data_IF_562139319017
#
_entry.id   IF_562139319017
#
_cell.length_a   1.000
_cell.length_b   1.000
_cell.length_c   1.000
_cell.angle_alpha   90.00
_cell.angle_beta   90.00
_cell.angle_gamma   90.00
#
_symmetry.space_group_name_H-M   'P 1'
#
loop_
_entity.id
_entity.type
_entity.pdbx_description
1 polymer ?
#
# COMPACT_ATOMS: atom_id res chain seq x y z
N UNK A 1 -41.70 -41.36 -41.41
CA UNK A 1 -41.15 -40.36 -42.45
C UNK A 1 -41.04 -39.07 -42.22
N UNK A 2 -39.41 -38.74 -41.91
CA UNK A 2 -39.21 -37.65 -42.09
C UNK A 2 -37.38 -37.42 -41.46
N UNK A 3 -36.63 -37.71 -42.21
CA UNK A 3 -35.19 -37.87 -41.26
C UNK A 3 -35.06 -35.83 -41.77
N UNK A 4 -34.35 -35.66 -40.03
CA UNK A 4 -33.55 -34.63 -40.15
C UNK A 4 -32.07 -34.59 -39.74
N UNK A 5 -31.12 -34.28 -40.87
CA UNK A 5 -30.07 -34.69 -41.02
C UNK A 5 -29.10 -33.75 -39.80
N UNK A 6 -27.59 -34.37 -39.48
CA UNK A 6 -26.52 -33.41 -38.62
C UNK A 6 -25.79 -32.61 -40.01
N UNK A 7 -25.52 -31.54 -39.46
CA UNK A 7 -24.54 -31.03 -40.07
C UNK A 7 -23.44 -30.73 -39.23
N UNK A 8 -22.34 -31.40 -39.38
CA UNK A 8 -20.29 -31.42 -38.95
C UNK A 8 -20.40 -30.00 -39.43
N UNK A 9 -19.59 -28.94 -38.87
CA UNK A 9 -18.69 -27.57 -39.41
C UNK A 9 -17.50 -28.19 -38.73
N UNK A 10 -16.48 -28.37 -39.52
CA UNK A 10 -15.20 -28.46 -39.54
C UNK A 10 -14.68 -27.24 -39.55
N UNK A 11 -13.97 -26.94 -38.39
CA UNK A 11 -13.24 -25.57 -38.54
C UNK A 11 -11.61 -25.91 -38.69
N UNK A 12 -11.69 -24.74 -39.89
CA UNK A 12 -10.02 -25.00 -40.44
C UNK A 12 -9.24 -23.98 -39.43
N UNK A 13 -8.21 -24.62 -38.83
CA UNK A 13 -6.97 -24.03 -38.41
C UNK A 13 -6.39 -23.53 -39.34
N UNK A 14 -5.98 -22.06 -39.32
CA UNK A 14 -4.56 -21.22 -40.28
C UNK A 14 -3.62 -21.57 -39.06
N UNK A 15 -2.75 -21.95 -39.34
CA UNK A 15 -1.44 -21.10 -38.59
C UNK A 15 -1.11 -20.44 -38.89
N UNK A 16 -0.88 -19.39 -38.47
CA UNK A 16 0.06 -18.02 -38.50
C UNK A 16 1.65 -18.21 -38.34
N UNK A 17 2.59 -17.53 -39.33
CA UNK A 17 3.86 -18.10 -39.20
C UNK A 17 4.13 -17.58 -37.82
N UNK A 18 5.50 -18.33 -37.79
CA UNK A 18 6.69 -17.61 -36.16
C UNK A 18 7.26 -16.97 -37.22
N UNK A 19 7.71 -15.96 -37.06
CA UNK A 19 8.80 -14.62 -37.41
C UNK A 19 10.02 -15.32 -36.18
N UNK A 20 11.17 -16.07 -36.75
CA UNK A 20 12.34 -15.83 -35.95
C UNK A 20 13.28 -14.66 -36.11
N UNK A 21 13.46 -14.07 -34.86
CA UNK A 21 14.41 -12.92 -35.08
C UNK A 21 15.49 -13.39 -34.03
N UNK A 22 16.90 -13.00 -34.92
CA UNK A 22 17.82 -13.97 -34.10
C UNK A 22 18.53 -12.72 -33.01
N UNK A 23 18.80 -13.55 -31.90
CA UNK A 23 20.11 -13.25 -31.17
C UNK A 23 21.29 -11.70 -31.57
N UNK A 24 21.26 -11.06 -29.93
CA UNK A 24 23.09 -11.27 -29.59
C UNK A 24 22.87 -11.26 -28.18
N UNK A 25 23.69 -12.28 -27.66
CA UNK A 25 24.30 -11.83 -26.66
C UNK A 25 25.46 -11.54 -26.58
N UNK A 26 26.36 -11.60 -25.60
CA UNK A 26 27.76 -11.27 -25.51
C UNK A 26 28.64 -10.31 -25.92
N UNK A 27 29.15 -9.23 -24.93
CA UNK A 27 30.96 -8.97 -25.00
C UNK A 27 31.02 -8.12 -23.52
N UNK A 28 31.72 -9.09 -23.08
CA UNK A 28 32.83 -8.79 -22.15
C UNK A 28 31.96 -8.16 -20.70
N UNK A 29 33.23 -8.63 -19.75
CA UNK A 29 33.91 -8.73 -19.09
C UNK A 29 35.09 -7.62 -18.81
N UNK A 30 35.42 -7.69 -17.39
CA UNK A 30 36.65 -6.92 -16.92
C UNK A 30 36.97 -5.27 -17.15
N UNK A 31 37.01 -4.31 -15.98
CA UNK A 31 38.41 -4.17 -15.78
C UNK A 31 37.94 -3.50 -13.70
N UNK A 32 39.33 -4.32 -13.33
CA UNK A 32 40.26 -3.84 -12.28
C UNK A 32 39.36 -2.74 -10.90
N UNK A 33 39.53 -3.84 -9.84
CA UNK A 33 39.69 -2.93 -8.53
C UNK A 33 40.96 -1.81 -8.11
N UNK A 34 40.83 -0.98 -7.78
CA UNK A 34 41.85 -0.59 -6.77
C UNK A 34 42.28 0.92 -6.81
N UNK A 35 41.65 1.80 -5.38
CA UNK A 35 42.35 3.10 -4.92
C UNK A 35 41.44 3.50 -4.13
N UNK A 36 41.11 3.98 -2.95
CA UNK A 36 42.28 3.82 -2.07
C UNK A 36 43.01 5.33 -2.22
N UNK A 37 42.90 6.09 -1.08
CA UNK A 37 43.66 7.28 -0.09
C UNK A 37 43.98 8.56 -1.40
N UNK A 38 43.39 9.45 -1.23
CA UNK A 38 44.44 10.63 -0.63
C UNK A 38 43.62 12.00 0.22
N UNK A 39 43.80 11.96 1.10
CA UNK A 39 44.07 13.73 2.06
C UNK A 39 44.90 13.98 1.41
N UNK A 40 44.99 15.59 0.74
CA UNK A 40 45.52 16.60 1.29
C UNK A 40 44.69 17.78 0.76
N UNK A 41 44.68 18.90 1.51
CA UNK A 41 45.50 19.98 2.14
C UNK A 41 45.31 21.37 0.94
N UNK A 42 44.45 22.38 2.26
CA UNK A 42 43.94 23.55 1.90
C UNK A 42 45.43 24.53 1.84
N UNK A 43 45.31 25.66 0.55
CA UNK A 43 46.12 26.37 1.21
C UNK A 43 45.03 27.84 0.85
N UNK A 44 45.12 28.73 2.20
CA UNK A 44 44.51 30.13 2.28
C UNK A 44 45.34 31.28 1.77
N UNK A 45 44.42 32.62 1.32
CA UNK A 45 44.58 33.72 1.53
C UNK A 45 43.93 34.84 1.15
N UNK A 46 43.28 35.21 2.38
CA UNK A 46 42.98 37.04 2.23
C UNK A 46 43.39 37.82 1.00
N UNK A 47 42.67 38.87 1.21
CA UNK A 47 41.47 39.87 1.46
C UNK A 47 41.21 40.98 0.38
N UNK A 48 40.31 41.46 -0.15
CA UNK A 48 39.86 42.68 -0.30
C UNK A 48 38.64 43.28 0.15
N UNK A 49 38.88 45.26 0.40
CA UNK A 49 38.38 45.93 0.96
C UNK A 49 37.39 46.77 0.51
N UNK A 50 36.36 46.84 1.21
CA UNK A 50 35.44 47.85 1.07
C UNK A 50 34.80 48.80 0.68
N UNK A 51 33.78 48.77 0.08
CA UNK A 51 33.03 50.48 0.06
C UNK A 51 31.41 51.02 0.54
N UNK A 52 31.72 52.05 1.37
CA UNK A 52 31.09 52.75 2.16
C UNK A 52 29.46 53.23 1.63
N UNK A 53 28.83 53.63 2.78
CA UNK A 53 28.03 54.55 3.38
C UNK A 53 26.38 54.47 2.50
N UNK A 54 25.67 54.77 3.34
CA UNK A 54 24.89 55.71 3.94
C UNK A 54 23.43 55.64 4.00
N UNK A 55 23.60 56.50 5.99
CA UNK A 55 22.24 56.22 7.04
C UNK A 55 21.20 57.67 5.87
N UNK A 56 20.21 57.61 6.22
CA UNK A 56 18.71 58.21 7.16
C UNK A 56 18.00 57.87 7.10
N UNK A 57 16.87 58.34 8.13
CA UNK A 57 15.94 57.45 8.85
C UNK A 57 14.64 57.94 8.81
N UNK A 58 13.62 57.67 9.86
CA UNK A 58 12.47 58.49 10.35
C UNK A 58 11.43 57.57 9.68
N UNK A 59 9.89 57.12 10.45
CA UNK A 59 9.55 57.56 11.72
C UNK A 59 8.66 56.35 12.43
N UNK A 60 8.84 56.93 13.88
CA UNK A 60 7.62 55.64 14.93
C UNK A 60 6.11 56.22 14.07
N UNK A 61 5.60 55.49 14.50
CA UNK A 61 4.06 55.51 14.63
C UNK A 61 3.73 54.59 15.71
N UNK A 62 3.37 54.52 16.73
CA UNK A 62 1.81 54.27 17.72
C UNK A 62 1.40 53.27 17.18
N UNK A 63 1.47 52.12 18.65
CA UNK A 63 0.42 51.43 18.81
C UNK A 63 -1.11 51.82 18.68
N UNK A 64 -1.89 50.62 17.89
CA UNK A 64 -3.32 50.96 18.97
C UNK A 64 -4.02 49.41 18.80
N UNK A 65 -4.21 48.69 19.43
CA UNK A 65 -4.64 47.07 20.31
C UNK A 65 -6.07 47.20 19.65
N UNK A 66 -6.00 46.24 18.36
CA UNK A 66 -7.21 45.64 18.20
C UNK A 66 -7.07 44.26 17.26
N UNK A 67 -7.14 43.24 17.59
CA UNK A 67 -7.27 41.63 17.57
C UNK A 67 -6.86 40.23 18.39
N UNK A 68 -7.73 40.87 19.47
CA UNK A 68 -7.93 39.47 20.65
C UNK A 68 -9.13 38.80 20.94
N UNK A 69 -10.20 38.40 19.36
CA UNK A 69 -11.20 37.42 19.93
C UNK A 69 -11.62 36.65 18.96
N UNK A 70 -10.76 36.19 18.38
CA UNK A 70 -11.20 35.04 17.37
C UNK A 70 -10.23 33.50 17.69
N UNK A 71 -9.06 33.59 18.22
CA UNK A 71 -8.15 32.74 18.35
C UNK A 71 -8.23 31.80 19.49
N UNK A 72 -9.23 32.00 20.63
CA UNK A 72 -9.85 30.88 21.39
C UNK A 72 -10.64 29.81 21.64
N UNK A 73 -11.05 29.76 19.98
CA UNK A 73 -12.05 28.01 19.99
C UNK A 73 -11.07 26.90 19.13
N UNK A 74 -9.55 27.00 18.78
CA UNK A 74 -9.23 25.69 18.04
C UNK A 74 -7.86 25.44 18.84
N UNK A 75 -8.06 25.46 20.07
CA UNK A 75 -7.05 24.98 21.05
C UNK A 75 -7.52 24.21 22.32
N UNK A 76 -8.41 23.44 22.33
CA UNK A 76 -8.98 22.66 22.75
C UNK A 76 -9.01 20.75 23.01
N UNK A 77 -8.48 20.42 21.56
CA UNK A 77 -8.73 19.51 21.17
C UNK A 77 -6.78 18.79 21.02
N UNK A 78 -5.87 19.60 21.36
CA UNK A 78 -4.73 18.73 20.86
C UNK A 78 -3.14 18.12 21.93
N UNK A 79 -4.49 17.38 23.07
CA UNK A 79 -3.40 17.14 24.35
C UNK A 79 -3.95 16.09 24.68
N UNK A 80 -5.11 15.11 23.54
CA UNK A 80 -5.01 13.09 23.64
C UNK A 80 -4.16 12.41 22.15
N UNK A 81 -2.76 12.50 22.26
CA UNK A 81 -2.68 11.17 21.35
C UNK A 81 -1.62 10.63 21.52
N UNK A 82 -0.19 11.37 22.59
CA UNK A 82 0.82 10.50 22.93
C UNK A 82 0.91 9.78 23.70
N UNK A 83 -0.22 9.22 24.84
CA UNK A 83 0.17 8.29 25.69
C UNK A 83 -1.03 7.53 25.79
N UNK A 84 -1.72 6.90 24.48
CA UNK A 84 -2.75 5.93 24.25
C UNK A 84 -1.85 4.61 24.43
N UNK A 85 -2.56 4.20 25.25
CA UNK A 85 -1.56 2.23 25.47
C UNK A 85 -1.57 1.77 24.37
N UNK A 86 -0.29 1.30 24.32
CA UNK A 86 -0.09 0.12 22.86
C UNK A 86 -0.87 -0.59 23.27
N UNK A 87 -2.14 -1.15 22.76
CA UNK A 87 -2.45 -2.64 23.33
C UNK A 87 -1.79 -3.63 23.39
N UNK A 88 -2.22 -4.09 24.17
CA UNK A 88 -1.26 -5.67 23.95
C UNK A 88 -1.81 -6.74 22.70
N UNK A 89 -0.70 -6.66 21.93
CA UNK A 89 -0.96 -7.07 20.83
C UNK A 89 -1.59 -8.58 20.86
N UNK A 90 -2.59 -9.17 21.11
CA UNK A 90 -3.49 -9.98 20.87
C UNK A 90 -4.00 -9.97 19.45
N UNK A 91 -3.29 -10.25 18.41
CA UNK A 91 -4.02 -9.65 16.78
C UNK A 91 -4.95 -11.28 16.37
N UNK A 92 -4.61 -12.39 17.62
CA UNK A 92 -4.78 -13.77 17.52
C UNK A 92 -6.40 -13.73 17.64
N UNK A 93 -6.86 -13.33 18.74
CA UNK A 93 -8.42 -13.41 18.83
C UNK A 93 -9.50 -12.87 17.52
N UNK A 94 -8.54 -12.21 16.72
CA UNK A 94 -9.69 -11.99 15.87
C UNK A 94 -9.14 -12.34 13.97
N UNK A 95 -8.42 -13.44 14.67
CA UNK A 95 -7.76 -14.29 13.53
C UNK A 95 -9.14 -15.48 13.86
N UNK A 96 -10.20 -15.93 12.92
CA UNK A 96 -11.48 -16.91 13.09
C UNK A 96 -10.69 -17.78 13.48
N UNK A 97 -11.08 -18.41 14.99
CA UNK A 97 -11.19 -19.25 15.53
C UNK A 97 -11.43 -20.45 14.47
N UNK A 98 -10.26 -21.29 13.97
CA UNK A 98 -10.26 -22.20 13.46
C UNK A 98 -11.35 -23.32 13.23
N UNK A 99 -12.84 -23.22 13.16
CA UNK A 99 -13.52 -23.96 13.21
C UNK A 99 -13.12 -25.33 12.02
N UNK A 100 -13.04 -26.36 12.94
CA UNK A 100 -11.95 -27.39 12.67
C UNK A 100 -12.44 -27.84 11.11
N UNK A 101 -11.54 -27.46 10.12
CA UNK A 101 -11.59 -28.14 8.81
C UNK A 101 -10.36 -28.29 8.14
N UNK A 102 -10.05 -29.49 8.44
CA UNK A 102 -8.79 -30.28 7.40
C UNK A 102 -8.68 -29.16 6.38
N UNK A 103 -7.43 -28.86 6.27
CA UNK A 103 -6.33 -28.34 5.51
C UNK A 103 -7.05 -28.99 4.14
N UNK A 104 -8.02 -29.53 3.62
CA UNK A 104 -8.12 -29.88 2.06
C UNK A 104 -7.36 -28.98 1.32
N UNK A 105 -6.13 -29.54 1.03
CA UNK A 105 -5.01 -28.89 0.34
C UNK A 105 -5.86 -28.40 -1.36
N UNK A 106 -6.83 -28.22 -1.28
CA UNK A 106 -7.50 -28.02 -2.59
C UNK A 106 -8.70 -26.76 -3.00
N UNK A 107 -8.82 -26.12 -1.84
CA UNK A 107 -9.34 -25.00 -2.08
C UNK A 107 -8.31 -23.79 -2.69
N UNK A 108 -7.79 -23.95 -3.46
CA UNK A 108 -7.34 -22.97 -4.28
C UNK A 108 -7.91 -22.31 -4.77
N UNK A 109 -8.33 -21.08 -4.50
CA UNK A 109 -8.86 -20.07 -4.81
C UNK A 109 -9.57 -19.98 -6.29
N UNK A 110 -10.96 -20.58 -7.07
CA UNK A 110 -10.41 -20.09 -8.15
C UNK A 110 -10.25 -18.84 -8.90
N UNK A 111 -9.20 -18.46 -9.44
CA UNK A 111 -8.86 -17.43 -9.89
C UNK A 111 -7.14 -17.10 -9.28
N UNK A 112 -6.80 -15.92 -10.35
CA UNK A 112 -5.00 -15.67 -10.09
C UNK A 112 -4.92 -15.10 -8.72
N UNK A 113 -3.81 -14.78 -8.30
CA UNK A 113 -3.37 -13.83 -6.94
C UNK A 113 -3.93 -12.61 -6.51
N UNK A 114 -4.54 -11.97 -7.83
CA UNK A 114 -5.33 -10.43 -7.87
C UNK A 114 -6.61 -10.97 -7.43
N UNK A 115 -7.10 -11.77 -8.20
CA UNK A 115 -8.88 -12.40 -7.83
C UNK A 115 -8.96 -12.48 -6.28
N UNK A 116 -7.63 -13.47 -5.60
CA UNK A 116 -7.88 -13.87 -4.61
C UNK A 116 -8.25 -12.55 -3.65
N UNK A 117 -7.22 -11.93 -3.47
CA UNK A 117 -7.34 -10.79 -2.50
C UNK A 117 -8.62 -9.49 -2.54
N UNK A 118 -8.96 -9.79 -4.26
CA UNK A 118 -10.23 -8.87 -4.30
C UNK A 118 -11.29 -9.32 -4.01
N UNK A 119 -11.67 -10.77 -3.97
CA UNK A 119 -12.43 -11.52 -3.49
C UNK A 119 -12.48 -11.64 -1.87
N UNK A 120 -11.17 -11.93 -1.01
CA UNK A 120 -11.00 -11.51 0.10
C UNK A 120 -11.31 -10.74 0.79
N UNK A 121 -11.42 -9.02 -0.10
CA UNK A 121 -11.32 -8.07 0.63
C UNK A 121 -12.86 -7.36 0.66
N UNK A 122 -13.56 -7.83 -1.16
CA UNK A 122 -15.02 -7.66 -0.73
C UNK A 122 -16.12 -8.66 0.21
N UNK A 123 -15.21 -9.77 0.16
CA UNK A 123 -16.10 -10.65 1.63
C UNK A 123 -15.45 -10.30 2.69
N UNK A 124 -14.42 -9.45 3.61
CA UNK A 124 -13.95 -9.04 4.58
C UNK A 124 -15.17 -7.73 5.09
N UNK A 125 -14.85 -7.09 4.10
CA UNK A 125 -15.71 -5.72 4.40
C UNK A 125 -17.11 -5.81 4.86
N UNK A 126 -17.95 -7.51 3.88
CA UNK A 126 -19.35 -8.04 4.46
C UNK A 126 -19.43 -8.14 5.50
N UNK A 127 -18.20 -9.15 5.99
CA UNK A 127 -18.92 -10.08 7.12
C UNK A 127 -18.13 -9.01 8.33
N UNK A 128 -17.10 -7.79 8.61
CA UNK A 128 -16.61 -7.08 9.79
C UNK A 128 -17.58 -5.53 9.24
N UNK A 129 -18.05 -5.42 8.44
CA UNK A 129 -19.02 -4.34 8.23
C UNK A 129 -18.47 -3.20 7.95
N UNK A 130 -16.99 -3.16 7.10
CA UNK A 130 -16.60 -1.83 7.00
C UNK A 130 -17.12 -1.32 5.57
N UNK A 131 -17.25 -0.09 5.23
CA UNK A 131 -17.68 0.63 4.60
C UNK A 131 -17.05 -0.30 3.23
N UNK A 132 -17.95 -0.12 1.98
CA UNK A 132 -17.86 -0.69 0.99
C UNK A 132 -17.09 -0.26 0.16
N UNK A 133 -15.97 -1.20 -0.11
CA UNK A 133 -14.61 -0.68 -0.78
C UNK A 133 -13.52 -0.50 -0.15
N UNK A 134 -13.81 0.19 1.28
CA UNK A 134 -12.47 0.63 1.80
C UNK A 134 -11.52 -0.60 2.20
N UNK A 135 -11.67 -1.65 2.22
CA UNK A 135 -10.72 -2.42 2.26
C UNK A 135 -9.82 -2.71 0.71
N UNK A 136 -10.69 -2.17 0.03
CA UNK A 136 -10.36 -2.89 -1.02
C UNK A 136 -9.21 -1.84 -1.70
N UNK A 137 -9.48 -0.53 -1.79
CA UNK A 137 -8.65 0.66 -1.78
C UNK A 137 -7.75 0.42 -0.95
N UNK A 138 -7.47 0.15 0.16
CA UNK A 138 -6.65 -0.28 0.79
C UNK A 138 -5.70 -1.17 0.21
N UNK A 139 -5.83 -2.25 0.15
CA UNK A 139 -5.41 -3.13 -0.58
C UNK A 139 -4.83 -3.18 -2.27
N UNK A 140 -5.38 -2.63 -2.66
CA UNK A 140 -4.80 -1.66 -3.75
C UNK A 140 -3.82 -0.56 -3.31
N UNK A 141 -3.70 -0.09 -2.85
CA UNK A 141 -2.88 0.75 -2.36
C UNK A 141 -1.32 -0.15 -1.82
N UNK A 142 -1.11 -0.93 -1.17
CA UNK A 142 -0.66 -1.62 -0.28
C UNK A 142 -0.08 -2.63 -1.13
N UNK A 143 -0.70 -3.18 -2.19
CA UNK A 143 0.23 -4.20 -2.95
C UNK A 143 -0.16 -4.44 -4.56
N UNK A 144 -1.54 -2.99 -4.58
CA UNK A 144 -2.42 -3.41 -5.87
C UNK A 144 -2.80 -4.28 -6.25
N UNK A 145 -3.28 -5.02 -5.04
CA UNK A 145 -4.43 -6.64 -4.76
C UNK A 145 -3.38 -7.46 -4.95
N UNK A 146 -1.97 -7.85 -5.14
CA UNK A 146 -2.07 -9.19 -5.04
C UNK A 146 -1.11 -9.80 -3.76
N UNK A 147 -2.01 -11.24 -3.63
CA UNK A 147 -2.25 -11.92 -2.23
C UNK A 147 -0.64 -12.48 -2.10
N UNK A 148 0.45 -12.45 -3.36
CA UNK A 148 1.65 -13.08 -2.56
C UNK A 148 2.76 -11.57 -2.69
N UNK A 149 1.88 -10.37 -2.64
CA UNK A 149 3.34 -9.23 -2.91
C UNK A 149 3.95 -9.10 -1.66
N UNK A 150 5.52 -8.81 -1.76
CA UNK A 150 5.81 -8.48 -0.56
C UNK A 150 7.09 -7.48 -0.71
N UNK A 151 7.13 -7.00 0.65
CA UNK A 151 7.80 -6.26 0.98
C UNK A 151 9.12 -6.44 2.09
N UNK A 152 10.63 -7.00 1.25
CA UNK A 152 11.53 -7.46 2.45
C UNK A 152 12.64 -6.52 2.51
N UNK A 153 12.73 -5.89 3.62
CA UNK A 153 13.49 -4.86 4.21
C UNK A 153 13.84 -3.35 3.03
N UNK A 154 12.33 -2.97 2.37
CA UNK A 154 12.69 -2.10 1.83
C UNK A 154 12.46 -2.47 0.42
N UNK A 155 12.77 -3.40 -0.40
CA UNK A 155 12.66 -3.95 -1.55
C UNK A 155 11.28 -5.21 -1.96
N UNK A 156 10.55 -4.28 -2.65
CA UNK A 156 9.22 -5.28 -3.21
C UNK A 156 10.22 -6.27 -4.61
N UNK A 157 9.29 -7.14 -3.95
CA UNK A 157 9.24 -8.75 -4.38
C UNK A 157 7.74 -9.16 -4.97
N UNK A 158 6.89 -9.89 -5.99
CA UNK A 158 6.33 -10.61 -6.17
C UNK A 158 6.95 -11.78 -7.00
N UNK A 159 6.23 -12.99 -5.79
CA UNK A 159 6.68 -14.34 -6.13
C UNK A 159 5.73 -14.80 -7.32
N UNK A 160 6.02 -15.96 -8.32
CA UNK A 160 5.03 -16.42 -9.08
C UNK A 160 4.08 -17.18 -8.49
N UNK A 161 4.25 -17.81 -7.57
CA UNK A 161 3.02 -18.35 -6.67
C UNK A 161 3.32 -18.26 -5.48
N UNK A 162 2.23 -19.03 -4.65
CA UNK A 162 2.54 -18.89 -3.10
C UNK A 162 3.75 -19.68 -2.42
N UNK A 163 3.80 -20.69 -3.37
CA UNK A 163 4.96 -22.06 -2.30
C UNK A 163 6.28 -21.00 -2.36
N UNK A 164 7.10 -20.28 -3.70
CA UNK A 164 8.15 -19.38 -3.51
C UNK A 164 7.77 -18.26 -2.66
N UNK A 165 6.64 -17.88 -2.43
CA UNK A 165 6.07 -16.70 -1.23
C UNK A 165 6.03 -16.67 0.01
N UNK A 166 6.08 -18.13 0.12
CA UNK A 166 6.23 -18.80 1.63
C UNK A 166 7.96 -19.39 1.90
N UNK A 167 8.39 -19.78 0.93
CA UNK A 167 10.06 -20.04 1.42
C UNK A 167 11.13 -18.79 1.13
N UNK A 168 10.27 -17.52 0.18
CA UNK A 168 11.21 -16.07 0.56
C UNK A 168 10.45 -15.83 1.98
N UNK A 169 9.29 -15.62 2.37
CA UNK A 169 9.04 -15.17 3.74
C UNK A 169 9.55 -15.82 4.75
N UNK A 170 9.76 -17.13 5.21
CA UNK A 170 10.95 -17.96 5.59
C UNK A 170 12.00 -17.99 5.76
N UNK A 171 12.71 -17.76 4.76
CA UNK A 171 13.92 -17.14 4.15
C UNK A 171 14.84 -15.85 4.51
N UNK A 172 13.99 -14.95 4.76
CA UNK A 172 13.84 -13.26 4.96
C UNK A 172 14.94 -13.51 6.38
N UNK A 173 15.75 -12.39 6.20
CA UNK A 173 16.39 -12.31 7.67
C UNK A 173 15.48 -11.59 8.99
N UNK A 174 15.28 -12.37 10.20
CA UNK A 174 14.70 -11.57 11.20
C UNK A 174 15.37 -10.66 11.33
N UNK A 175 16.23 -9.82 11.41
CA UNK A 175 16.42 -7.89 11.22
C UNK A 175 15.56 -7.51 9.99
N UNK A 176 15.02 -7.76 9.55
CA UNK A 176 14.35 -7.08 8.03
C UNK A 176 13.24 -7.44 8.49
N UNK A 177 12.54 -5.87 8.29
CA UNK A 177 10.90 -5.46 8.45
C UNK A 177 10.57 -6.54 6.48
N UNK A 178 9.48 -7.15 6.79
CA UNK A 178 8.90 -8.05 5.89
C UNK A 178 7.20 -7.75 5.86
N UNK A 179 6.81 -7.33 5.03
CA UNK A 179 5.42 -7.17 4.80
C UNK A 179 4.89 -7.87 3.67
N UNK A 180 3.41 -8.44 4.49
CA UNK A 180 3.20 -9.82 3.15
C UNK A 180 2.17 -9.83 2.43
N UNK A 181 1.68 -9.78 1.51
CA UNK A 181 0.30 -10.31 0.77
C UNK A 181 -0.36 -9.16 0.10
N UNK A 182 -2.01 -9.48 0.41
CA UNK A 182 -2.92 -8.65 -0.38
C UNK A 182 -2.97 -7.11 0.47
N UNK A 183 -2.67 -7.25 1.71
CA UNK A 183 -2.77 -6.13 2.79
C UNK A 183 -1.20 -6.01 3.28
N UNK A 184 -0.07 -6.02 2.86
CA UNK A 184 0.93 -6.13 3.20
C UNK A 184 1.16 -6.09 4.98
N UNK A 185 0.91 -7.15 5.43
CA UNK A 185 0.60 -7.42 7.07
C UNK A 185 2.43 -7.36 7.73
N UNK A 186 2.21 -6.53 8.26
CA UNK A 186 3.84 -7.04 8.97
C UNK A 186 4.52 -8.02 9.65
N UNK A 187 4.76 -9.22 8.92
CA UNK A 187 4.56 -10.50 9.00
C UNK A 187 5.91 -10.86 10.60
N UNK A 188 6.81 -9.90 10.87
CA UNK A 188 8.04 -10.05 11.76
C UNK A 188 6.71 -9.56 13.51
N UNK A 189 5.70 -8.79 13.08
CA UNK A 189 4.90 -8.35 14.68
C UNK A 189 3.83 -9.17 14.45
N UNK A 190 3.33 -9.55 13.43
CA UNK A 190 1.76 -10.30 13.80
C UNK A 190 1.69 -11.49 12.98
N UNK A 191 3.11 -11.94 12.15
CA UNK A 191 3.28 -13.78 11.56
C UNK A 191 4.28 -14.35 11.73
N UNK A 192 4.87 -14.33 13.39
CA UNK A 192 6.17 -14.83 13.53
C UNK A 192 6.21 -16.11 13.45
N UNK A 193 6.74 -16.90 12.26
CA UNK A 193 7.09 -18.43 11.75
C UNK A 193 6.37 -18.84 11.26
N UNK A 194 5.20 -18.23 10.54
CA UNK A 194 3.48 -18.14 10.03
C UNK A 194 3.85 -17.27 8.77
N UNK A 195 2.80 -18.34 7.46
CA UNK A 195 2.78 -17.62 6.47
C UNK A 195 1.65 -17.61 6.25
N UNK A 196 0.21 -17.15 7.18
CA UNK A 196 -1.00 -16.69 6.86
C UNK A 196 -1.43 -15.71 6.16
N UNK A 197 -0.12 -14.57 6.44
CA UNK A 197 -0.39 -12.86 5.36
C UNK A 197 -0.01 -13.49 3.94
N UNK A 198 0.19 -14.77 3.30
CA UNK A 198 0.67 -14.90 2.02
C UNK A 198 -1.31 -15.87 1.48
N UNK A 199 -1.79 -15.78 2.48
CA UNK A 199 -3.65 -16.58 2.55
C UNK A 199 -4.36 -15.27 2.51
N UNK A 200 -4.65 -14.78 1.45
CA UNK A 200 -5.61 -13.58 0.39
C UNK A 200 -7.16 -13.59 1.98
N UNK A 201 -7.53 -14.70 1.77
CA UNK A 201 -9.07 -15.01 3.03
C UNK A 201 -8.35 -14.76 4.42
N UNK A 202 -7.32 -15.14 5.05
CA UNK A 202 -7.11 -15.35 6.23
C UNK A 202 -6.90 -13.48 6.44
N UNK A 203 -5.83 -13.09 5.37
CA UNK A 203 -5.30 -11.85 5.65
C UNK A 203 -6.06 -10.96 5.46
N UNK A 204 -7.19 -10.93 4.84
CA UNK A 204 -8.08 -9.50 4.51
C UNK A 204 -9.07 -10.15 5.90
N UNK A 205 -9.68 -11.40 6.26
CA UNK A 205 -10.37 -11.43 7.54
C UNK A 205 -9.88 -10.73 8.49
N UNK A 206 -8.32 -11.27 8.65
CA UNK A 206 -7.52 -10.41 10.09
C UNK A 206 -7.51 -8.78 9.84
N UNK A 207 -7.72 -8.60 8.97
CA UNK A 207 -7.25 -7.31 8.51
C UNK A 207 -8.79 -6.14 8.71
N UNK A 208 -9.91 -6.72 8.28
CA UNK A 208 -11.00 -6.18 8.59
C UNK A 208 -11.33 -5.73 9.53
N UNK A 209 -11.00 -7.47 10.75
CA UNK A 209 -11.52 -7.09 11.99
C UNK A 209 -10.71 -6.16 12.80
N UNK A 210 -9.54 -6.17 12.30
CA UNK A 210 -8.86 -5.06 13.03
C UNK A 210 -8.77 -3.83 12.60
N UNK A 211 -9.46 -3.19 11.52
CA UNK A 211 -9.99 -1.83 11.01
C UNK A 211 -11.25 -1.55 10.92
N UNK A 212 -12.37 -2.35 11.22
CA UNK A 212 -13.41 -2.15 12.27
C UNK A 212 -13.97 -2.03 13.28
N UNK A 213 -12.91 -2.82 13.95
CA UNK A 213 -12.55 -2.21 15.51
C UNK A 213 -12.32 -0.67 15.46
N UNK A 214 -11.52 -0.65 14.94
CA UNK A 214 -11.01 0.82 15.00
C UNK A 214 -11.51 1.87 14.17
N UNK A 215 -12.23 1.61 13.40
CA UNK A 215 -13.38 2.34 12.41
C UNK A 215 -14.40 2.67 13.26
N UNK A 216 -15.18 1.69 14.01
CA UNK A 216 -16.13 2.01 15.66
C UNK A 216 -15.37 2.75 16.52
N UNK A 217 -14.37 2.90 16.72
CA UNK A 217 -13.84 3.31 18.16
C UNK A 217 -13.18 4.40 18.01
N UNK A 218 -12.78 4.85 16.62
CA UNK A 218 -11.96 5.98 17.01
C UNK A 218 -11.97 6.81 15.15
N UNK A 219 -12.93 6.37 14.33
CA UNK A 219 -13.52 6.91 13.11
C UNK A 219 -12.53 6.11 12.08
N UNK A 220 -12.54 6.60 10.67
CA UNK A 220 -12.14 5.54 9.63
C UNK A 220 -11.02 6.27 9.13
N UNK A 221 -10.76 7.44 9.28
CA UNK A 221 -9.44 8.03 9.13
C UNK A 221 -8.49 7.66 10.12
N UNK A 222 -8.53 7.47 11.48
CA UNK A 222 -7.80 7.48 12.55
C UNK A 222 -7.44 6.00 12.20
N UNK A 223 -8.25 5.05 12.02
CA UNK A 223 -8.28 3.61 11.62
C UNK A 223 -7.03 3.80 11.05
N UNK A 224 -7.41 3.80 9.50
CA UNK A 224 -6.22 4.45 8.47
C UNK A 224 -5.17 4.49 8.71
N UNK A 225 -5.35 5.46 9.69
CA UNK A 225 -3.72 6.19 10.18
C UNK A 225 -2.70 4.96 10.86
N UNK A 226 -3.37 4.25 11.76
CA UNK A 226 -3.10 3.15 12.33
C UNK A 226 -2.98 2.02 11.97
N UNK A 227 -3.34 1.63 10.72
CA UNK A 227 -3.29 0.61 9.91
C UNK A 227 -1.42 1.01 9.13
N UNK A 228 -1.09 2.16 9.11
CA UNK A 228 -0.24 2.79 8.50
C UNK A 228 0.84 3.44 9.55
N UNK A 229 1.10 2.31 11.02
CA UNK A 229 1.75 2.80 11.58
C UNK A 229 1.70 3.68 12.48
N UNK A 230 0.68 4.53 12.50
CA UNK A 230 0.46 5.85 13.69
C UNK A 230 1.01 6.84 13.23
N UNK A 231 1.66 6.71 11.59
CA UNK A 231 2.47 8.37 11.57
C UNK A 231 1.61 9.56 11.77
N UNK A 232 1.74 10.48 12.26
CA UNK A 232 0.97 11.90 11.87
C UNK A 232 1.41 12.54 10.40
N UNK A 233 2.98 12.25 10.43
CA UNK A 233 3.56 13.58 9.42
C UNK A 233 3.17 12.94 7.71
N UNK A 234 2.29 12.01 7.74
CA UNK A 234 2.32 11.85 6.15
C UNK A 234 0.62 11.18 5.76
N UNK A 235 -0.16 11.36 7.24
CA UNK A 235 -1.34 11.36 7.27
C UNK A 235 -2.88 11.35 6.83
N UNK A 236 -2.65 13.13 5.74
CA UNK A 236 -3.80 13.37 4.79
C UNK A 236 -3.19 12.92 3.29
N UNK A 237 -1.98 12.84 2.91
CA UNK A 237 -1.30 12.49 1.98
C UNK A 237 -1.88 10.13 1.71
N UNK A 238 -1.50 9.63 2.51
CA UNK A 238 -2.24 8.40 3.03
C UNK A 238 -3.94 8.19 2.59
N UNK A 239 -4.73 9.20 3.58
CA UNK A 239 -5.94 9.13 3.43
C UNK A 239 -6.27 9.97 1.80
N UNK A 240 -5.58 10.44 0.89
CA UNK A 240 -5.66 11.13 -0.47
C UNK A 240 -5.35 9.33 -1.54
N UNK A 241 -4.36 8.84 -0.78
CA UNK A 241 -4.08 8.16 -1.64
C UNK A 241 -5.23 6.64 -2.02
N UNK A 242 -5.94 6.68 -0.52
CA UNK A 242 -6.86 5.35 -0.08
C UNK A 242 -8.30 5.84 -0.77
N UNK A 243 -8.68 6.87 -0.68
CA UNK A 243 -9.94 8.15 -1.37
C UNK A 243 -9.45 8.10 -3.20
N UNK A 244 -8.99 8.00 -3.56
CA UNK A 244 -8.03 8.01 -5.19
C UNK A 244 -8.02 6.34 -5.28
N UNK A 245 -8.39 5.47 -4.81
CA UNK A 245 -8.31 4.32 -5.01
C UNK A 245 -10.02 3.92 -4.71
N UNK A 246 -10.58 4.76 -3.75
CA UNK A 246 -12.01 4.15 -2.70
C UNK A 246 -12.79 4.63 -4.63
N UNK A 247 -12.47 5.74 -4.75
CA UNK A 247 -13.20 6.56 -6.16
C UNK A 247 -13.19 5.13 -6.77
N UNK A 248 -12.52 4.57 -7.38
CA UNK A 248 -12.09 3.27 -8.06
C UNK A 248 -13.59 2.37 -8.33
N UNK A 249 -13.62 1.88 -6.73
CA UNK A 249 -13.81 0.46 -6.46
C UNK A 249 -15.41 1.38 -5.94
N UNK A 250 -16.05 2.03 -5.49
CA UNK A 250 -16.97 2.71 -5.23
C UNK A 250 -17.09 4.10 -5.50
N UNK A 251 -17.36 4.43 -6.61
CA UNK A 251 -17.40 6.42 -6.59
C UNK A 251 -18.54 6.67 -6.00
N UNK A 252 -19.45 6.37 -5.46
CA UNK A 252 -20.83 6.79 -4.62
C UNK A 252 -20.25 7.26 -3.31
N UNK A 253 -18.80 6.80 -2.52
CA UNK A 253 -18.73 6.72 -1.26
C UNK A 253 -17.93 8.44 -0.90
N UNK A 254 -18.78 8.73 0.29
CA UNK A 254 -18.52 10.29 0.97
C UNK A 254 -17.81 9.91 1.53
N UNK A 255 -16.65 8.43 2.25
CA UNK A 255 -15.32 8.75 2.50
C UNK A 255 -14.38 9.89 2.40
N UNK A 256 -13.74 10.21 3.54
CA UNK A 256 -12.53 11.05 3.23
C UNK A 256 -12.72 12.33 2.08
N UNK A 257 -14.04 12.61 2.22
CA UNK A 257 -14.31 14.03 0.65
C UNK A 257 -14.09 15.23 1.25
N UNK A 258 -13.72 15.34 2.33
CA UNK A 258 -13.46 16.05 3.94
C UNK A 258 -11.86 16.53 3.60
N UNK A 259 -10.96 15.65 2.81
CA UNK A 259 -10.01 15.90 3.00
C UNK A 259 -9.48 16.72 1.34
N UNK A 260 -8.27 17.54 1.69
CA UNK A 260 -8.05 18.26 -0.06
C UNK A 260 -6.59 17.72 -0.70
N UNK A 261 -7.22 17.18 -1.38
CA UNK A 261 -6.28 16.03 -2.04
C UNK A 261 -5.67 16.84 -3.44
N UNK A 262 -4.23 16.58 -3.45
CA UNK A 262 -4.11 17.20 -5.07
C UNK A 262 -4.00 17.06 -6.21
N UNK A 263 -4.91 17.39 -6.91
CA UNK A 263 -5.73 16.55 -7.69
C UNK A 263 -4.60 15.79 -8.93
N UNK A 264 -3.73 16.17 -9.39
CA UNK A 264 -2.71 15.48 -10.62
C UNK A 264 -1.91 14.43 -9.49
N UNK A 265 -2.19 14.63 -8.38
CA UNK A 265 -1.40 13.32 -7.68
C UNK A 265 -2.72 12.22 -7.79
N UNK A 266 -3.86 12.85 -7.27
CA UNK A 266 -5.22 11.97 -6.99
C UNK A 266 -5.40 11.18 -8.55
N UNK A 267 -5.04 11.65 -9.79
CA UNK A 267 -5.79 11.43 -10.90
C UNK A 267 -4.93 10.07 -11.70
N UNK A 268 -2.92 10.31 -11.09
CA UNK A 268 -2.08 9.10 -11.33
C UNK A 268 -2.53 8.01 -10.16
N UNK A 269 -2.90 8.66 -9.08
CA UNK A 269 -3.13 7.17 -8.36
C UNK A 269 -4.34 6.34 -8.67
N UNK A 270 -5.86 7.24 -9.03
CA UNK A 270 -6.56 6.68 -9.83
C UNK A 270 -6.59 5.70 -10.41
N UNK A 271 -5.63 6.06 -11.70
CA UNK A 271 -5.21 5.58 -13.04
C UNK A 271 -4.65 4.04 -12.40
N UNK A 272 -3.44 4.05 -11.82
CA UNK A 272 -3.03 2.85 -11.08
C UNK A 272 -4.01 2.14 -10.58
N UNK A 273 -5.06 2.74 -9.89
CA UNK A 273 -5.96 2.20 -9.13
C UNK A 273 -6.29 1.22 -10.46
N UNK A 274 -7.29 1.81 -11.04
CA UNK A 274 -8.48 1.48 -12.35
C UNK A 274 -7.27 0.32 -13.35
N UNK A 275 -6.01 0.42 -13.23
CA UNK A 275 -5.19 -0.53 -14.19
C UNK A 275 -5.25 -1.72 -12.94
N UNK A 276 -5.09 -1.65 -11.70
CA UNK A 276 -4.36 -3.64 -10.91
C UNK A 276 -5.92 -3.53 -10.67
N UNK A 277 -7.24 -2.83 -10.47
CA UNK A 277 -8.54 -3.04 -10.35
C UNK A 277 -9.02 -4.35 -11.65
N UNK A 278 -9.01 -3.72 -12.81
CA UNK A 278 -9.06 -4.30 -13.92
C UNK A 278 -8.59 -5.26 -13.89
N UNK A 279 -6.94 -5.73 -13.92
CA UNK A 279 -6.27 -6.95 -13.92
C UNK A 279 -6.95 -7.76 -12.84
N UNK A 280 -7.17 -7.61 -11.92
CA UNK A 280 -7.82 -8.13 -11.09
C UNK A 280 -9.07 -9.18 -11.43
N UNK A 281 -9.96 -8.07 -11.77
CA UNK A 281 -11.55 -8.77 -12.28
C UNK A 281 -11.32 -9.29 -13.74
N UNK A 282 -9.74 -9.63 -14.59
CA UNK A 282 -9.63 -10.37 -15.76
C UNK A 282 -9.74 -11.50 -14.99
N UNK A 283 -8.93 -11.78 -13.48
CA UNK A 283 -8.81 -13.00 -12.87
C UNK A 283 -9.67 -13.83 -12.41
N UNK A 284 -10.86 -13.33 -12.13
CA UNK A 284 -12.45 -13.79 -11.55
C UNK A 284 -12.76 -14.58 -12.65
#
# INVERSE_FOLDING_TARGET
MRNAAAAFAVATLLAAPVVLVPSTADARSERTAARSHRNEARPARTPQASRTTTHRPTAQRATTNRHTANRRRVRSSRHASADAPRMPDRPRELLPVAMGSTLNSSTFMQGGPRAACLDGTRRAEQIHGLPRGLLTAIALSESGLHAYAMNIGGRTVIPEDGEAAARLLRAASSRRTVMAGCLQINARVHARGETWPLDARISTDWAGGVLARWGHELGWDEALRRWHGASTRNHARLVCRVRAKLDVVNPDSTLFQEYDCNPGREARTRANGEAHFAAAEQQL
#
